data_IF_230693340632
#
_entry.id   IF_230693340632
#
_cell.length_a   1.000
_cell.length_b   1.000
_cell.length_c   1.000
_cell.angle_alpha   90.00
_cell.angle_beta   90.00
_cell.angle_gamma   90.00
#
_symmetry.space_group_name_H-M   'P 1'
#
loop_
_entity.id
_entity.type
_entity.pdbx_description
1 polymer ?
#
# COMPACT_ATOMS: atom_id res chain seq x y z
N UNK A 1 -28.53 18.72 43.06
CA UNK A 1 -28.29 17.63 41.63
C UNK A 1 -26.40 17.90 41.24
N UNK A 2 -25.63 17.11 41.39
CA UNK A 2 -24.50 17.35 40.76
C UNK A 2 -24.00 16.15 40.06
N UNK A 3 -23.72 16.49 38.66
CA UNK A 3 -22.88 15.86 37.85
C UNK A 3 -22.30 14.90 37.99
N UNK A 4 -22.29 13.91 37.68
CA UNK A 4 -20.98 12.67 37.79
C UNK A 4 -20.14 12.85 36.39
N UNK A 5 -18.59 13.34 36.63
CA UNK A 5 -17.69 12.88 35.47
C UNK A 5 -17.02 11.72 35.54
N UNK A 6 -17.17 11.12 34.74
CA UNK A 6 -16.25 9.54 34.55
C UNK A 6 -15.11 9.60 33.48
N UNK A 7 -14.12 9.68 33.92
CA UNK A 7 -12.82 9.87 33.48
C UNK A 7 -12.62 8.46 32.95
N UNK A 8 -12.46 7.99 31.37
CA UNK A 8 -12.21 7.15 31.00
C UNK A 8 -10.50 7.07 30.46
N UNK A 9 -10.06 6.35 31.59
CA UNK A 9 -8.40 6.17 31.03
C UNK A 9 -8.80 4.83 30.26
N UNK A 10 -8.40 4.83 28.75
CA UNK A 10 -7.87 3.60 27.89
C UNK A 10 -6.39 3.57 27.75
N UNK A 11 -5.93 2.61 29.03
CA UNK A 11 -4.68 2.26 28.92
C UNK A 11 -4.53 0.98 27.70
N UNK A 12 -3.45 0.53 26.82
CA UNK A 12 -3.90 -0.62 26.48
C UNK A 12 -2.45 -0.66 25.01
N UNK A 13 -1.32 -0.61 24.80
CA UNK A 13 -0.58 -0.88 23.50
C UNK A 13 -0.32 -2.17 24.01
N UNK A 14 -1.23 -2.90 23.06
CA UNK A 14 -1.08 -4.55 23.22
C UNK A 14 0.38 -4.91 22.54
N UNK A 15 1.32 -5.23 22.99
CA UNK A 15 2.45 -5.76 22.72
C UNK A 15 2.02 -7.60 22.28
N UNK A 16 2.20 -8.04 20.85
CA UNK A 16 1.93 -8.77 20.33
C UNK A 16 3.28 -9.37 20.29
N UNK A 17 4.34 -10.30 21.07
CA UNK A 17 5.40 -10.70 21.14
C UNK A 17 4.70 -12.22 20.68
N UNK A 18 4.80 -12.81 19.82
CA UNK A 18 4.67 -14.14 19.54
C UNK A 18 6.08 -14.92 19.52
N UNK A 19 5.77 -15.80 20.43
CA UNK A 19 7.44 -16.53 21.21
C UNK A 19 7.74 -17.75 19.93
N UNK A 20 9.05 -18.57 20.26
CA UNK A 20 9.38 -19.89 20.06
C UNK A 20 8.83 -20.92 20.51
N UNK A 21 8.14 -21.55 19.50
CA UNK A 21 7.78 -22.92 20.15
C UNK A 21 8.51 -23.48 19.37
N UNK A 22 9.97 -24.76 19.18
CA UNK A 22 10.42 -25.76 19.01
C UNK A 22 10.13 -26.89 18.71
N UNK A 23 9.44 -27.98 17.91
CA UNK A 23 9.20 -28.99 18.30
C UNK A 23 9.10 -29.22 16.54
N UNK A 24 10.44 -30.34 16.39
CA UNK A 24 11.20 -31.00 15.51
C UNK A 24 10.18 -32.25 14.72
N UNK A 25 9.72 -32.03 13.87
CA UNK A 25 9.46 -33.39 12.93
C UNK A 25 8.58 -32.97 11.68
N UNK A 26 9.12 -33.12 10.52
CA UNK A 26 8.41 -33.08 9.36
C UNK A 26 9.23 -31.76 8.25
N UNK A 27 9.94 -32.44 7.16
CA UNK A 27 10.72 -31.57 6.10
C UNK A 27 9.09 -30.94 5.64
N UNK A 28 8.71 -29.93 5.90
CA UNK A 28 8.29 -29.21 4.43
C UNK A 28 9.11 -27.75 5.09
N UNK A 29 9.74 -27.43 3.61
CA UNK A 29 9.90 -25.78 3.40
C UNK A 29 9.00 -25.06 3.29
N UNK A 30 7.95 -24.53 4.63
CA UNK A 30 7.99 -23.42 5.03
C UNK A 30 8.78 -22.20 4.35
N UNK A 31 9.12 -21.78 2.94
CA UNK A 31 9.68 -20.57 3.10
C UNK A 31 8.82 -19.43 3.72
N UNK A 32 9.78 -19.30 5.05
CA UNK A 32 9.12 -18.15 5.93
C UNK A 32 9.69 -16.95 5.35
N UNK A 33 9.32 -16.42 4.59
CA UNK A 33 9.67 -14.73 4.34
C UNK A 33 9.40 -13.68 5.41
N UNK A 34 9.88 -13.83 6.56
CA UNK A 34 9.83 -12.52 7.28
C UNK A 34 10.39 -12.02 6.66
N UNK A 35 9.75 -10.68 6.56
CA UNK A 35 10.31 -9.27 6.10
C UNK A 35 10.93 -9.03 7.73
N UNK A 36 12.11 -8.49 7.17
CA UNK A 36 12.77 -8.00 8.90
C UNK A 36 11.93 -6.83 9.59
N UNK A 37 12.29 -6.83 10.54
CA UNK A 37 11.27 -5.64 11.52
C UNK A 37 11.61 -4.13 10.46
N UNK A 38 12.54 -3.86 10.46
CA UNK A 38 13.28 -2.78 9.58
C UNK A 38 12.69 -2.37 8.20
N UNK A 39 12.38 -4.00 7.12
CA UNK A 39 11.29 -3.90 6.25
C UNK A 39 9.80 -3.09 6.51
N UNK A 40 9.55 -3.48 7.52
CA UNK A 40 7.85 -3.24 7.91
C UNK A 40 8.21 -1.95 8.62
N UNK A 41 9.24 -1.61 8.74
CA UNK A 41 8.95 -0.05 9.38
C UNK A 41 9.07 1.04 8.14
N UNK A 42 10.17 0.52 7.14
CA UNK A 42 10.02 1.36 5.80
C UNK A 42 9.36 1.25 5.30
N UNK A 43 8.60 0.10 5.02
CA UNK A 43 6.92 0.00 4.05
C UNK A 43 6.43 0.89 4.81
N UNK A 44 6.01 0.42 5.96
CA UNK A 44 4.77 1.57 6.68
C UNK A 44 5.27 2.76 6.40
N UNK A 45 6.45 3.66 6.72
CA UNK A 45 6.58 5.31 6.18
C UNK A 45 6.86 5.37 4.74
N UNK A 46 6.76 4.45 4.09
CA UNK A 46 6.23 5.19 2.59
C UNK A 46 4.61 4.57 2.57
N UNK A 47 3.76 3.36 3.15
CA UNK A 47 2.53 3.99 2.84
C UNK A 47 2.19 5.51 3.16
N UNK A 48 2.30 6.08 4.79
CA UNK A 48 2.50 7.26 5.34
C UNK A 48 2.82 8.29 4.28
N UNK A 49 3.69 7.90 3.21
CA UNK A 49 3.86 9.01 2.54
C UNK A 49 2.80 9.08 1.44
N UNK A 50 2.66 7.93 0.97
CA UNK A 50 1.22 7.49 -0.26
C UNK A 50 0.04 8.22 0.35
N UNK A 51 -0.34 8.45 1.65
CA UNK A 51 -1.70 8.80 2.06
C UNK A 51 -1.32 9.95 2.48
N UNK A 52 -0.57 10.60 2.65
CA UNK A 52 -0.15 11.84 2.65
C UNK A 52 -0.60 12.78 1.42
N UNK A 53 -0.86 12.21 0.31
CA UNK A 53 -0.71 12.82 -0.94
C UNK A 53 -1.96 12.90 -1.15
N UNK A 54 -2.88 12.28 -0.49
CA UNK A 54 -4.27 12.65 -0.63
C UNK A 54 -4.99 13.66 0.65
N UNK A 55 -5.54 14.39 -0.17
CA UNK A 55 -6.23 15.16 0.66
C UNK A 55 -7.38 15.12 1.50
N UNK A 56 -7.21 14.77 2.83
CA UNK A 56 -8.65 14.17 3.63
C UNK A 56 -9.96 14.95 2.94
N UNK A 57 -10.17 16.18 2.62
CA UNK A 57 -11.16 16.88 2.61
C UNK A 57 -12.05 16.05 1.13
N UNK A 58 -11.07 15.66 0.22
CA UNK A 58 -12.00 14.77 -0.79
C UNK A 58 -11.91 13.49 -0.87
N UNK A 59 -10.89 13.00 -0.08
CA UNK A 59 -11.15 11.36 -0.02
C UNK A 59 -11.01 11.00 1.24
N UNK A 60 -11.63 9.88 1.53
CA UNK A 60 -11.58 9.13 3.07
C UNK A 60 -10.78 7.98 2.45
N UNK A 61 -9.38 7.40 3.13
CA UNK A 61 -8.11 6.80 2.82
C UNK A 61 -8.96 5.50 3.73
N UNK A 62 -8.43 4.57 3.47
CA UNK A 62 -8.74 3.44 4.85
C UNK A 62 -7.52 2.17 3.83
N UNK A 63 -6.90 2.05 5.12
CA UNK A 63 -5.92 0.86 5.36
C UNK A 63 -6.59 -0.38 5.37
N UNK A 64 -6.48 -1.05 4.39
CA UNK A 64 -6.74 -2.58 4.75
C UNK A 64 -6.05 -3.06 5.24
N UNK A 65 -6.55 -4.08 6.25
CA UNK A 65 -5.85 -4.97 6.85
C UNK A 65 -5.13 -6.24 5.68
N UNK A 66 -3.69 -6.71 6.30
CA UNK A 66 -3.08 -7.99 5.86
C UNK A 66 -3.45 -8.54 5.07
N UNK A 67 -4.89 -9.57 5.78
CA UNK A 67 -5.78 -10.36 4.89
C UNK A 67 -6.43 -10.21 3.51
N UNK A 68 -6.33 -8.66 3.41
CA UNK A 68 -6.94 -8.20 2.52
C UNK A 68 -6.13 -8.15 0.76
N UNK A 69 -5.04 -8.07 0.96
CA UNK A 69 -3.59 -8.30 0.22
C UNK A 69 -4.28 -8.16 -1.21
N UNK A 70 -5.26 -9.17 -1.85
CA UNK A 70 -6.39 -8.81 -2.65
C UNK A 70 -6.75 -7.99 -3.68
N UNK A 71 -6.04 -6.97 -2.57
CA UNK A 71 -6.87 -5.38 -3.53
C UNK A 71 -5.67 -4.20 -2.75
N UNK A 72 -4.86 -4.49 -2.86
CA UNK A 72 -3.80 -3.67 -2.28
C UNK A 72 -3.70 -3.61 -0.67
N UNK A 73 -2.97 -2.04 -0.36
CA UNK A 73 -2.69 -1.85 0.98
C UNK A 73 -3.67 -0.90 1.38
N UNK A 74 -4.02 -0.14 0.32
CA UNK A 74 -5.14 1.37 0.71
C UNK A 74 -6.23 1.26 -0.25
N UNK A 75 -7.61 1.35 0.53
CA UNK A 75 -8.83 1.54 -0.04
C UNK A 75 -8.89 3.17 -0.04
N UNK A 76 -9.08 4.18 -0.83
CA UNK A 76 -9.29 5.26 -1.49
C UNK A 76 -10.86 5.68 -1.39
N UNK A 77 -11.74 5.80 -1.30
CA UNK A 77 -12.93 6.54 -0.88
C UNK A 77 -12.99 8.26 -1.26
N UNK A 78 -14.01 8.24 -2.63
CA UNK A 78 -13.57 9.92 -3.00
C UNK A 78 -15.36 10.04 -2.87
N UNK A 79 -15.90 11.37 -2.75
CA UNK A 79 -16.73 12.42 -3.21
C UNK A 79 -16.40 13.94 -3.79
N UNK A 80 -16.43 13.86 -4.95
CA UNK A 80 -15.87 14.97 -5.65
C UNK A 80 -16.74 15.59 -6.48
N UNK A 81 -17.74 16.77 -5.92
CA UNK A 81 -18.42 17.34 -6.95
C UNK A 81 -19.66 16.41 -7.54
N UNK A 82 -19.79 16.07 -6.11
CA UNK A 82 -21.37 14.83 -6.61
C UNK A 82 -20.91 13.87 -7.49
N UNK A 83 -19.61 13.13 -7.54
CA UNK A 83 -19.09 11.83 -8.09
C UNK A 83 -18.76 11.46 -7.01
N UNK A 84 -19.11 9.85 -6.80
CA UNK A 84 -18.46 9.28 -5.46
C UNK A 84 -18.12 8.03 -5.85
N UNK A 85 -16.78 7.35 -5.26
CA UNK A 85 -16.43 6.10 -6.06
C UNK A 85 -15.35 5.65 -5.14
N UNK A 86 -14.59 4.79 -5.58
CA UNK A 86 -13.63 4.13 -5.26
C UNK A 86 -12.59 3.75 -6.00
N UNK A 87 -11.17 3.46 -5.20
CA UNK A 87 -10.19 2.82 -6.00
C UNK A 87 -9.40 2.09 -4.95
N UNK A 88 -8.05 1.42 -5.62
CA UNK A 88 -6.90 0.62 -4.76
C UNK A 88 -5.65 0.85 -5.13
N UNK A 89 -4.85 0.93 -3.58
CA UNK A 89 -3.58 1.40 -3.91
C UNK A 89 -2.83 -0.06 -3.76
N UNK A 90 -2.37 -0.44 -4.27
CA UNK A 90 -0.95 -1.42 -3.51
C UNK A 90 0.45 -0.32 -3.24
N UNK A 91 1.16 -0.63 -2.37
CA UNK A 91 2.20 0.34 -2.43
C UNK A 91 3.50 -0.98 -1.93
N UNK A 92 4.51 -0.45 -2.85
CA UNK A 92 5.87 -1.13 -2.22
C UNK A 92 6.94 -0.20 -2.15
N UNK A 93 7.94 -0.45 -1.41
CA UNK A 93 9.32 0.11 -1.23
C UNK A 93 10.70 -0.58 -1.43
N UNK A 94 11.01 -0.27 -2.74
CA UNK A 94 11.76 -1.27 -2.69
C UNK A 94 13.30 -0.46 -2.57
N UNK A 95 14.23 -1.43 -2.33
CA UNK A 95 15.71 -0.76 -2.21
C UNK A 95 16.40 -0.79 -3.37
N UNK A 96 17.24 -0.14 -3.20
CA UNK A 96 18.20 0.36 -4.65
C UNK A 96 18.51 -0.46 -5.79
N UNK A 97 18.85 -2.01 -4.98
CA UNK A 97 19.68 -3.01 -5.93
C UNK A 97 19.20 -4.00 -6.36
N UNK A 98 17.61 -4.20 -6.41
CA UNK A 98 16.66 -4.63 -6.82
C UNK A 98 16.42 -4.28 -8.23
N UNK A 99 16.15 -4.73 -9.58
CA UNK A 99 16.37 -4.24 -10.52
C UNK A 99 14.38 -4.50 -11.32
N UNK A 100 13.66 -5.78 -9.76
CA UNK A 100 12.56 -6.23 -10.19
C UNK A 100 11.68 -6.29 -9.14
N UNK A 101 10.00 -6.44 -8.78
CA UNK A 101 9.12 -6.63 -7.89
C UNK A 101 8.46 -7.50 -8.35
N UNK A 102 7.80 -8.48 -7.21
CA UNK A 102 7.33 -9.51 -7.26
C UNK A 102 5.60 -8.89 -7.17
N UNK A 103 4.99 -8.84 -7.76
CA UNK A 103 3.26 -8.62 -7.48
C UNK A 103 2.63 -9.53 -7.00
N UNK A 104 2.55 -10.58 -6.49
CA UNK A 104 1.72 -11.73 -5.87
C UNK A 104 0.80 -11.58 -5.74
N UNK A 105 -0.80 -12.18 -5.96
CA UNK A 105 -2.44 -12.19 -6.14
C UNK A 105 -2.86 -10.76 -6.30
N UNK A 106 -2.43 -10.03 -6.63
CA UNK A 106 -3.47 -9.11 -7.79
C UNK A 106 -4.64 -9.82 -9.02
N UNK A 107 -3.96 -9.94 -9.71
CA UNK A 107 -4.63 -10.49 -10.93
C UNK A 107 -5.96 -11.16 -10.86
N UNK A 108 -6.08 -11.55 -9.57
CA UNK A 108 -7.03 -12.57 -9.42
C UNK A 108 -8.14 -11.80 -9.03
N UNK A 109 -8.72 -11.23 -8.58
CA UNK A 109 -9.93 -10.04 -7.96
C UNK A 109 -10.17 -8.51 -9.05
N UNK A 110 -9.33 -7.91 -9.69
CA UNK A 110 -9.05 -7.18 -10.24
C UNK A 110 -10.43 -7.08 -11.57
N UNK A 111 -10.47 -8.44 -11.87
CA UNK A 111 -11.43 -9.27 -12.94
C UNK A 111 -12.66 -9.19 -12.48
N UNK A 112 -13.42 -8.93 -11.09
CA UNK A 112 -14.66 -8.69 -10.80
C UNK A 112 -14.80 -7.60 -10.04
N UNK A 113 -14.05 -7.33 -9.69
CA UNK A 113 -14.41 -5.40 -8.90
C UNK A 113 -14.13 -4.31 -9.97
N UNK A 114 -15.49 -3.47 -9.85
CA UNK A 114 -15.14 -2.36 -11.34
C UNK A 114 -14.41 -1.16 -10.63
N UNK A 115 -13.57 -1.28 -9.36
CA UNK A 115 -12.65 0.00 -8.93
C UNK A 115 -11.65 -0.27 -9.32
N UNK A 116 -11.12 0.50 -9.61
CA UNK A 116 -9.63 0.59 -10.37
C UNK A 116 -8.51 0.32 -9.24
N UNK A 117 -7.57 -0.76 -10.00
CA UNK A 117 -6.61 -0.57 -8.80
C UNK A 117 -5.10 0.01 -9.28
N UNK A 118 -4.02 0.67 -8.89
CA UNK A 118 -2.74 1.23 -8.97
C UNK A 118 -2.23 0.91 -7.94
N UNK A 119 -0.42 0.31 -8.73
CA UNK A 119 0.21 0.33 -8.05
C UNK A 119 1.51 0.93 -7.87
N UNK A 120 1.61 1.72 -6.60
CA UNK A 120 2.44 2.62 -6.13
C UNK A 120 3.90 1.84 -5.66
N UNK A 121 5.44 2.10 -6.34
CA UNK A 121 6.29 1.52 -6.12
C UNK A 121 7.19 2.73 -6.19
N UNK A 122 8.16 2.98 -5.14
CA UNK A 122 8.78 3.92 -4.26
C UNK A 122 10.35 2.79 -4.23
N UNK A 123 11.67 3.36 -5.23
CA UNK A 123 12.54 2.86 -5.12
C UNK A 123 13.83 3.55 -4.46
N UNK A 124 14.45 3.15 -4.25
CA UNK A 124 15.33 3.85 -3.41
C UNK A 124 15.48 4.44 -2.52
N UNK A 125 16.60 5.90 -2.17
CA UNK A 125 15.97 6.80 -1.42
C UNK A 125 15.63 6.67 0.11
N UNK A 126 15.09 7.20 0.48
CA UNK A 126 14.11 6.96 1.84
C UNK A 126 12.68 6.44 2.08
N UNK A 127 12.35 5.48 2.36
CA UNK A 127 10.47 4.94 2.38
C UNK A 127 9.63 6.82 2.33
N UNK A 128 10.22 7.85 3.11
CA UNK A 128 9.30 8.48 3.33
C UNK A 128 9.82 9.94 2.13
N UNK A 129 10.78 9.52 1.33
CA UNK A 129 11.36 10.37 0.24
C UNK A 129 12.33 9.33 -0.77
N UNK A 130 11.55 8.45 -1.44
CA UNK A 130 12.32 7.69 -2.56
C UNK A 130 12.53 8.60 -3.77
N UNK A 131 14.11 7.83 -4.28
CA UNK A 131 14.65 8.54 -5.44
C UNK A 131 13.75 8.45 -6.80
N UNK A 132 12.95 7.02 -6.75
CA UNK A 132 12.13 7.23 -7.98
C UNK A 132 10.47 6.93 -7.65
N UNK A 133 10.00 6.70 -8.35
CA UNK A 133 8.25 7.00 -7.86
C UNK A 133 7.40 6.70 -9.29
N UNK A 134 6.95 5.39 -8.80
CA UNK A 134 6.11 4.67 -10.45
C UNK A 134 4.53 4.55 -9.91
N UNK A 135 3.91 5.00 -10.48
CA UNK A 135 2.20 4.40 -10.50
C UNK A 135 1.71 3.90 -11.62
N UNK A 136 1.31 2.89 -11.22
CA UNK A 136 1.12 1.78 -12.66
C UNK A 136 -0.16 1.53 -12.27
N UNK A 137 -1.39 1.25 -13.32
CA UNK A 137 -2.66 1.03 -13.62
C UNK A 137 -2.46 -0.84 -13.68
N UNK A 138 -2.71 -1.42 -12.76
CA UNK A 138 -3.08 -2.14 -12.52
C UNK A 138 -3.30 -3.47 -14.09
N UNK A 139 -4.24 -2.98 -14.94
CA UNK A 139 -4.31 -3.20 -16.07
C UNK A 139 -2.97 -3.28 -17.32
N UNK A 140 -2.07 -2.55 -16.93
CA UNK A 140 -0.93 -2.65 -17.69
C UNK A 140 0.08 -3.55 -17.43
N UNK A 141 -0.04 -4.64 -16.06
CA UNK A 141 0.76 -5.31 -15.37
C UNK A 141 0.00 -6.93 -15.92
N UNK A 142 1.65 -7.17 -16.88
CA UNK A 142 0.87 -8.83 -17.39
C UNK A 142 1.74 -10.15 -16.79
N UNK A 143 2.90 -9.62 -16.01
CA UNK A 143 3.49 -10.91 -15.13
C UNK A 143 3.82 -10.36 -13.78
N UNK A 144 3.73 -10.78 -13.08
CA UNK A 144 3.66 -11.18 -11.57
C UNK A 144 4.65 -10.67 -11.16
N UNK A 145 5.58 -10.53 -12.00
CA UNK A 145 7.48 -10.46 -12.04
C UNK A 145 7.91 -9.40 -12.68
N UNK A 146 7.50 -7.86 -11.85
CA UNK A 146 7.96 -6.82 -12.95
C UNK A 146 8.98 -6.09 -13.35
N UNK A 147 9.76 -5.71 -14.46
CA UNK A 147 11.13 -5.74 -14.16
C UNK A 147 10.70 -3.76 -14.64
N UNK A 148 11.88 -3.02 -13.87
CA UNK A 148 11.85 -1.42 -13.89
C UNK A 148 11.85 -1.10 -15.53
N UNK A 149 12.64 -1.22 -16.35
CA UNK A 149 12.68 -1.32 -17.98
C UNK A 149 11.31 -1.17 -18.47
N UNK A 150 10.30 -2.02 -17.93
CA UNK A 150 9.02 -2.36 -18.71
C UNK A 150 7.87 -1.47 -17.94
N UNK A 151 8.19 -0.49 -16.84
CA UNK A 151 7.88 0.27 -16.52
C UNK A 151 8.13 2.09 -16.23
N UNK A 152 9.08 2.19 -17.05
CA UNK A 152 9.84 3.55 -17.05
C UNK A 152 8.85 4.52 -17.38
N UNK A 153 7.97 3.96 -18.62
CA UNK A 153 7.16 4.87 -18.78
C UNK A 153 5.97 5.79 -17.61
N UNK A 154 5.79 5.23 -16.92
CA UNK A 154 4.62 5.14 -15.75
C UNK A 154 5.56 5.89 -14.41
N UNK A 155 7.09 6.23 -14.44
CA UNK A 155 7.89 6.83 -13.54
C UNK A 155 7.48 8.58 -13.47
N UNK A 156 7.03 9.02 -12.12
CA UNK A 156 6.82 10.25 -11.74
C UNK A 156 8.02 11.10 -11.83
N UNK A 157 7.88 12.18 -12.74
CA UNK A 157 8.88 13.56 -12.90
C UNK A 157 9.16 13.91 -11.41
N UNK A 158 7.98 14.19 -10.91
CA UNK A 158 8.41 14.97 -9.50
C UNK A 158 7.05 14.09 -8.42
N UNK A 159 7.78 13.72 -7.70
CA UNK A 159 7.29 13.21 -6.16
C UNK A 159 6.32 13.79 -5.17
N UNK A 160 6.56 15.06 -5.45
CA UNK A 160 6.37 16.11 -4.59
C UNK A 160 4.65 16.85 -5.41
N UNK A 161 5.17 16.85 -6.65
CA UNK A 161 3.79 17.79 -7.61
C UNK A 161 3.18 16.75 -8.11
N UNK A 162 1.75 17.32 -8.72
CA UNK A 162 0.72 16.50 -8.94
C UNK A 162 0.16 15.12 -8.73
N UNK A 163 0.58 14.89 -8.02
CA UNK A 163 -0.45 13.36 -7.32
C UNK A 163 -1.77 13.38 -7.33
N UNK A 164 -2.56 12.97 -7.78
CA UNK A 164 -4.10 13.51 -8.32
C UNK A 164 -5.06 12.04 -8.68
N UNK A 165 -6.23 11.76 -8.37
CA UNK A 165 -6.97 10.60 -8.82
C UNK A 165 -7.87 11.74 -9.97
N UNK A 166 -7.98 11.42 -11.32
CA UNK A 166 -8.94 12.00 -12.70
C UNK A 166 -10.17 11.09 -12.13
N UNK A 167 -11.02 11.96 -12.25
CA UNK A 167 -12.21 10.77 -11.88
C UNK A 167 -12.91 10.58 -12.92
N UNK A 168 -12.87 11.39 -14.20
CA UNK A 168 -13.20 11.22 -15.83
C UNK A 168 -12.54 10.18 -16.43
N UNK A 169 -11.37 9.96 -15.92
CA UNK A 169 -10.79 9.03 -16.69
C UNK A 169 -10.08 7.91 -16.00
N UNK A 170 -10.31 7.72 -14.51
CA UNK A 170 -10.56 6.96 -13.99
C UNK A 170 -8.40 6.51 -13.66
N UNK A 171 -7.87 7.19 -13.67
CA UNK A 171 -6.41 7.36 -13.61
C UNK A 171 -6.01 8.00 -12.69
N UNK A 172 -5.20 7.11 -11.53
CA UNK A 172 -3.85 8.07 -10.72
C UNK A 172 -2.93 8.67 -11.62
N UNK A 173 -2.52 10.03 -11.32
CA UNK A 173 -1.43 10.61 -12.26
C UNK A 173 -0.67 11.25 -11.34
#
# INVERSE_FOLDING_TARGET
MKKKAVILIITGIVFIGFGLILNNKGKNQTVNNTRSAKDIINQDKFNELINDKFVYKYFIVRTLNTDNKQFGNLKIEYDIKGESGEFYIHTEWIKENDNEFIITNLKNNSQNNSSPLFIVVGIAGKPEKPDLLYIIPESEIKADKIHFDKIEKFKKKNIVSNFYFDTKTKTLK
#
